data_IF_446625599788
#
_entry.id   IF_446625599788
#
_cell.length_a   1.000
_cell.length_b   1.000
_cell.length_c   1.000
_cell.angle_alpha   90.00
_cell.angle_beta   90.00
_cell.angle_gamma   90.00
#
_symmetry.space_group_name_H-M   'P 1'
#
loop_
_entity.id
_entity.type
_entity.pdbx_description
1 polymer ?
#
# COMPACT_ATOMS: atom_id res chain seq x y z
N UNK A 1 29.93 31.89 -33.69
CA UNK A 1 28.55 31.75 -34.04
C UNK A 1 27.99 30.54 -34.33
N UNK A 2 28.13 29.89 -33.31
CA UNK A 2 28.36 27.80 -33.09
C UNK A 2 27.14 27.35 -33.90
N UNK A 3 26.95 27.43 -35.07
CA UNK A 3 25.73 26.62 -35.65
C UNK A 3 26.61 24.50 -35.87
N UNK A 4 26.45 24.04 -34.61
CA UNK A 4 27.37 22.94 -34.27
C UNK A 4 27.07 21.90 -33.51
N UNK A 5 25.58 22.05 -33.06
CA UNK A 5 24.85 20.87 -32.47
C UNK A 5 24.26 19.73 -33.30
N UNK A 6 25.21 18.60 -33.36
CA UNK A 6 24.60 17.84 -34.15
C UNK A 6 23.26 17.42 -33.80
N UNK A 7 22.59 17.24 -35.01
CA UNK A 7 20.79 16.75 -34.33
C UNK A 7 20.87 15.37 -33.61
N UNK A 8 21.84 14.71 -33.88
CA UNK A 8 21.82 13.19 -33.00
C UNK A 8 22.63 13.45 -31.42
N UNK A 9 22.69 14.46 -31.28
CA UNK A 9 23.24 15.52 -29.93
C UNK A 9 22.08 15.69 -29.15
N UNK A 10 21.48 16.04 -30.03
CA UNK A 10 19.88 16.99 -29.61
C UNK A 10 18.91 15.87 -29.14
N UNK A 11 19.32 14.95 -29.96
CA UNK A 11 17.92 14.17 -29.74
C UNK A 11 18.94 12.84 -28.09
N UNK A 12 19.95 12.85 -28.07
CA UNK A 12 20.69 12.60 -26.91
C UNK A 12 20.24 13.28 -25.86
N UNK A 13 20.14 14.90 -25.74
CA UNK A 13 20.37 15.96 -24.67
C UNK A 13 18.79 15.48 -24.18
N UNK A 14 17.75 15.18 -25.67
CA UNK A 14 16.52 15.56 -24.90
C UNK A 14 15.79 14.35 -24.51
N UNK A 15 16.52 12.55 -24.73
CA UNK A 15 15.82 11.64 -24.42
C UNK A 15 16.50 11.46 -22.68
N UNK A 16 18.09 12.45 -22.61
CA UNK A 16 17.92 12.00 -21.72
C UNK A 16 17.29 12.93 -20.59
N UNK A 17 17.35 13.99 -20.80
CA UNK A 17 15.74 14.94 -20.35
C UNK A 17 14.31 14.67 -20.08
N UNK A 18 14.03 13.50 -20.84
CA UNK A 18 13.01 12.69 -21.05
C UNK A 18 13.07 11.81 -19.75
N UNK A 19 14.12 10.94 -19.94
CA UNK A 19 14.18 9.90 -18.57
C UNK A 19 14.42 10.47 -17.55
N UNK A 20 15.06 11.89 -17.34
CA UNK A 20 14.97 12.57 -15.94
C UNK A 20 13.38 12.77 -15.17
N UNK A 21 12.57 13.64 -16.41
CA UNK A 21 11.50 14.00 -16.07
C UNK A 21 10.68 12.64 -15.78
N UNK A 22 10.47 11.96 -16.30
CA UNK A 22 10.16 10.51 -16.17
C UNK A 22 10.18 10.15 -14.35
N UNK A 23 11.46 9.72 -14.26
CA UNK A 23 12.68 9.59 -13.13
C UNK A 23 11.62 10.31 -11.68
N UNK A 24 11.76 11.94 -12.30
CA UNK A 24 11.25 12.98 -11.35
C UNK A 24 9.34 12.66 -11.30
N UNK A 25 8.67 12.19 -11.55
CA UNK A 25 6.73 12.21 -11.76
C UNK A 25 6.92 10.87 -11.53
N UNK A 26 7.71 9.63 -11.08
CA UNK A 26 7.55 7.79 -10.58
C UNK A 26 8.04 8.94 -8.82
N UNK A 27 9.28 9.31 -8.43
CA UNK A 27 9.61 9.71 -6.93
C UNK A 27 8.17 10.69 -6.48
N UNK A 28 7.44 11.46 -7.32
CA UNK A 28 6.74 12.48 -6.53
C UNK A 28 5.49 11.54 -6.81
N UNK A 29 4.77 10.46 -7.22
CA UNK A 29 4.44 9.38 -6.83
C UNK A 29 4.21 8.55 -5.55
N UNK A 30 5.42 8.09 -5.92
CA UNK A 30 5.61 7.39 -4.48
C UNK A 30 5.94 7.98 -2.72
N UNK A 31 5.76 9.56 -3.00
CA UNK A 31 5.65 10.07 -1.98
C UNK A 31 4.03 10.69 -1.51
N UNK A 32 3.48 10.69 -2.32
CA UNK A 32 2.08 11.01 -2.21
C UNK A 32 1.65 10.93 -0.63
N UNK A 33 1.46 11.81 0.14
CA UNK A 33 1.54 11.82 1.36
C UNK A 33 0.18 10.84 1.78
N UNK A 34 0.01 10.17 2.35
CA UNK A 34 -1.21 9.28 2.84
C UNK A 34 -2.23 10.33 3.55
N UNK A 35 -3.63 10.26 2.82
CA UNK A 35 -4.37 11.22 3.61
C UNK A 35 -5.81 10.25 4.50
N UNK A 36 -6.09 10.30 5.36
CA UNK A 36 -6.66 9.73 6.42
C UNK A 36 -7.57 10.51 6.87
N UNK A 37 -8.40 11.31 6.33
CA UNK A 37 -9.63 12.40 6.93
C UNK A 37 -11.00 11.85 6.77
N UNK A 38 -11.96 11.97 7.44
CA UNK A 38 -13.65 11.87 7.33
C UNK A 38 -13.87 12.08 5.68
N UNK A 39 -14.47 10.93 4.92
CA UNK A 39 -14.85 11.21 3.97
C UNK A 39 -13.34 11.23 2.47
N UNK A 40 -11.97 11.48 3.27
CA UNK A 40 -11.33 11.62 2.14
C UNK A 40 -10.39 10.33 2.71
N UNK A 41 -9.78 9.59 1.58
CA UNK A 41 -8.71 8.53 1.66
C UNK A 41 -8.04 8.71 0.10
N UNK A 42 -6.66 9.07 0.45
CA UNK A 42 -5.82 8.69 -1.19
C UNK A 42 -3.96 8.10 -0.66
N UNK A 43 -3.55 7.01 -1.20
CA UNK A 43 -2.43 6.61 -1.17
C UNK A 43 -2.65 5.12 -0.48
N UNK A 44 -3.71 4.81 0.33
CA UNK A 44 -3.61 3.20 0.28
C UNK A 44 -4.33 2.40 -0.47
N UNK A 45 -3.64 1.11 -0.70
CA UNK A 45 -4.29 0.64 -1.77
C UNK A 45 -5.22 0.20 -1.35
N UNK A 46 -6.07 -0.36 -2.99
CA UNK A 46 -7.31 -0.54 -2.83
C UNK A 46 -7.17 -2.36 -2.17
N UNK A 47 -8.55 -2.05 -1.44
CA UNK A 47 -8.39 -3.48 -0.81
C UNK A 47 -8.95 -4.65 -1.51
N UNK A 48 -8.27 -5.13 -2.15
CA UNK A 48 -8.25 -6.33 -3.01
C UNK A 48 -8.17 -7.59 -2.18
N UNK A 49 -9.21 -8.06 -1.31
CA UNK A 49 -9.10 -9.02 -0.63
C UNK A 49 -9.95 -10.43 -1.59
N UNK A 50 -9.45 -11.95 -1.82
CA UNK A 50 -9.66 -12.81 -2.39
C UNK A 50 -10.89 -13.59 -1.47
N UNK A 51 -11.06 -13.27 -0.26
CA UNK A 51 -11.60 -13.97 0.51
C UNK A 51 -11.48 -13.45 2.44
N UNK A 52 -12.17 -13.75 3.47
CA UNK A 52 -12.05 -13.43 4.82
C UNK A 52 -11.64 -15.09 5.17
N UNK A 53 -11.06 -15.29 6.19
CA UNK A 53 -10.65 -16.22 7.10
C UNK A 53 -11.09 -15.69 8.58
N UNK A 54 -11.54 -16.62 9.34
CA UNK A 54 -12.08 -16.44 10.25
C UNK A 54 -11.81 -17.23 11.54
N UNK A 55 -11.07 -16.83 12.47
CA UNK A 55 -10.74 -17.82 13.85
C UNK A 55 -11.34 -17.35 15.17
N UNK A 56 -11.72 -18.56 15.80
CA UNK A 56 -12.15 -17.95 17.04
C UNK A 56 -11.40 -18.59 18.16
N UNK A 57 -10.76 -17.76 18.90
CA UNK A 57 -10.12 -18.12 19.57
C UNK A 57 -10.41 -17.10 21.30
N UNK A 58 -9.81 -17.67 22.19
CA UNK A 58 -10.06 -16.99 23.83
C UNK A 58 -8.72 -16.28 23.79
N UNK A 59 -9.18 -14.84 24.09
CA UNK A 59 -8.26 -13.85 25.26
C UNK A 59 -8.52 -14.22 26.65
N UNK A 60 -7.56 -14.43 27.04
CA UNK A 60 -7.14 -15.01 28.86
C UNK A 60 -6.59 -13.73 29.51
N UNK A 61 -7.32 -13.40 29.96
CA UNK A 61 -7.39 -11.76 31.16
C UNK A 61 -6.12 -12.27 32.30
N UNK A 62 -5.49 -11.14 32.62
CA UNK A 62 -4.55 -11.28 33.87
C UNK A 62 -5.25 -12.46 35.00
N UNK A 63 -6.61 -11.74 35.42
CA UNK A 63 -7.36 -12.54 36.68
C UNK A 63 -7.81 -14.33 35.84
N UNK A 64 -7.40 -14.54 35.14
CA UNK A 64 -7.85 -15.85 34.38
C UNK A 64 -9.25 -15.98 34.15
N UNK A 65 -10.11 -15.02 33.53
CA UNK A 65 -11.20 -15.15 32.90
C UNK A 65 -10.81 -14.99 31.36
N UNK A 66 -11.23 -15.43 30.59
CA UNK A 66 -11.83 -15.98 29.11
C UNK A 66 -12.51 -15.01 28.52
N UNK A 67 -11.98 -14.21 27.42
CA UNK A 67 -13.12 -13.37 26.28
C UNK A 67 -13.08 -14.64 25.22
N UNK A 68 -14.10 -14.67 24.53
CA UNK A 68 -14.31 -15.21 23.20
C UNK A 68 -14.09 -14.14 22.30
N UNK A 69 -13.69 -14.36 21.32
CA UNK A 69 -13.65 -13.28 20.19
C UNK A 69 -13.37 -13.94 18.85
N UNK A 70 -14.01 -13.93 17.75
CA UNK A 70 -13.60 -13.83 16.40
C UNK A 70 -12.25 -12.59 15.73
N UNK A 71 -11.77 -13.31 14.95
CA UNK A 71 -10.29 -12.48 14.72
C UNK A 71 -10.81 -12.95 12.93
N UNK A 72 -11.06 -11.91 12.32
CA UNK A 72 -11.54 -11.98 11.28
C UNK A 72 -10.14 -11.58 9.85
N UNK A 73 -9.47 -12.64 9.25
CA UNK A 73 -8.46 -11.86 8.85
C UNK A 73 -8.76 -12.03 6.75
N UNK A 74 -8.14 -11.21 6.12
CA UNK A 74 -8.34 -11.04 4.53
C UNK A 74 -7.47 -12.08 4.04
N UNK A 75 -7.61 -12.78 3.47
CA UNK A 75 -6.92 -13.64 2.25
C UNK A 75 -7.38 -12.97 1.29
N UNK A 76 -5.81 -13.12 0.65
CA UNK A 76 -5.73 -13.18 -1.13
C UNK A 76 -4.98 -14.17 -1.66
N UNK A 77 -6.19 -14.71 -2.73
CA UNK A 77 -6.07 -16.01 -3.12
C UNK A 77 -5.89 -17.35 -2.38
N UNK A 78 -7.19 -17.08 -1.30
CA UNK A 78 -6.91 -17.74 -0.13
C UNK A 78 -5.54 -18.26 0.66
N UNK A 79 -4.88 -17.56 0.67
CA UNK A 79 -3.74 -17.16 1.64
C UNK A 79 -3.79 -16.30 2.38
N UNK A 80 -3.85 -16.65 4.27
CA UNK A 80 -3.61 -15.57 4.80
C UNK A 80 -2.66 -14.82 4.77
N UNK A 81 -2.26 -13.54 4.57
CA UNK A 81 -1.63 -12.91 4.76
C UNK A 81 -1.11 -12.03 5.82
N UNK A 82 -0.11 -12.88 6.39
CA UNK A 82 0.73 -12.18 7.68
C UNK A 82 1.39 -10.88 7.12
N UNK A 83 1.15 -9.90 7.61
CA UNK A 83 2.29 -8.56 7.43
C UNK A 83 1.76 -7.84 8.68
N UNK A 84 2.84 -6.62 9.06
CA UNK A 84 2.88 -5.55 9.78
C UNK A 84 1.73 -4.77 9.66
N UNK A 85 1.50 -4.61 8.05
CA UNK A 85 0.40 -3.59 7.91
C UNK A 85 -0.77 -4.15 7.53
N UNK A 86 -1.34 -5.24 7.97
CA UNK A 86 -2.78 -5.73 8.26
C UNK A 86 -3.47 -6.04 9.47
N UNK A 87 -4.10 -4.22 9.09
CA UNK A 87 -5.25 -4.45 10.50
C UNK A 87 -6.40 -5.44 9.64
N UNK A 88 -6.66 -6.09 11.54
CA UNK A 88 -7.95 -7.02 11.31
C UNK A 88 -8.93 -6.28 11.00
N UNK A 89 -9.73 -6.67 9.95
CA UNK A 89 -10.76 -6.22 9.14
C UNK A 89 -11.87 -5.64 10.48
N UNK A 90 -12.23 -6.75 11.18
CA UNK A 90 -13.37 -6.63 12.51
C UNK A 90 -12.81 -7.41 13.53
N UNK A 91 -12.55 -7.12 14.58
CA UNK A 91 -12.81 -7.93 16.31
C UNK A 91 -14.10 -7.63 16.10
N UNK A 92 -14.72 -9.68 16.49
CA UNK A 92 -15.92 -9.33 16.85
C UNK A 92 -15.91 -10.03 17.91
N UNK A 93 -16.55 -9.38 19.57
CA UNK A 93 -16.68 -10.12 20.79
C UNK A 93 -17.59 -10.89 21.02
N UNK A 94 -18.59 -12.05 20.95
CA UNK A 94 -19.29 -13.05 20.97
C UNK A 94 -19.61 -13.24 22.66
#
# INVERSE_FOLDING_TARGET
MNKLISAKMIYVLIAVVLAIAIFLVYKRQARQAKVSEFGKYQGYSEAIYGGNQRRSEYLTLSNGTRLAYDLILPTQKDVPRQGHHFRPVSIEMV
#
